data_IF_857779148894
#
_entry.id   IF_857779148894
#
_cell.length_a   1.000
_cell.length_b   1.000
_cell.length_c   1.000
_cell.angle_alpha   90.00
_cell.angle_beta   90.00
_cell.angle_gamma   90.00
#
_symmetry.space_group_name_H-M   'P 1'
#
loop_
_entity.id
_entity.type
_entity.pdbx_description
1 polymer ?
#
# COMPACT_ATOMS: atom_id res chain seq x y z
N UNK A 1 9.93 0.34 6.28
CA UNK A 1 11.04 -0.48 6.61
C UNK A 1 11.30 -1.56 5.86
N UNK A 2 11.73 -2.57 5.65
CA UNK A 2 11.18 -4.05 5.03
C UNK A 2 10.29 -4.96 6.12
N UNK A 3 10.32 -4.36 7.55
CA UNK A 3 9.12 -4.84 8.16
C UNK A 3 8.02 -4.47 8.11
N UNK A 4 7.37 -3.45 7.23
CA UNK A 4 6.48 -2.52 6.76
C UNK A 4 6.17 -3.58 5.57
N UNK A 5 7.46 -4.00 4.58
CA UNK A 5 6.86 -4.09 3.42
C UNK A 5 5.50 -5.70 3.35
N UNK A 6 6.94 -6.13 4.29
CA UNK A 6 6.49 -7.45 4.68
C UNK A 6 5.16 -7.62 5.39
N UNK A 7 4.61 -6.75 6.62
CA UNK A 7 3.54 -6.77 7.28
C UNK A 7 2.37 -5.95 6.03
N UNK A 8 2.68 -5.74 4.91
CA UNK A 8 1.60 -5.18 4.10
C UNK A 8 1.12 -6.04 3.41
N UNK A 9 2.02 -7.38 2.53
CA UNK A 9 2.25 -8.11 2.10
C UNK A 9 1.12 -9.15 2.56
N UNK A 10 1.23 -9.68 3.74
CA UNK A 10 0.86 -10.82 4.78
C UNK A 10 -0.36 -10.27 5.42
N UNK A 11 -0.67 -8.97 4.93
CA UNK A 11 -1.95 -8.26 5.07
C UNK A 11 -2.75 -8.55 4.30
N UNK A 12 -2.08 -8.05 2.88
CA UNK A 12 -2.86 -8.41 1.69
C UNK A 12 -3.64 -9.97 1.13
N UNK A 13 -2.53 -10.68 1.41
CA UNK A 13 -2.25 -12.52 0.99
C UNK A 13 -3.49 -12.74 2.38
N UNK A 14 -3.61 -12.22 3.41
CA UNK A 14 -4.62 -12.64 4.75
C UNK A 14 -5.95 -12.28 4.34
N UNK A 15 -6.34 -10.77 4.27
CA UNK A 15 -7.52 -10.24 3.32
C UNK A 15 -7.87 -10.75 2.42
N UNK A 16 -7.37 -10.97 1.39
CA UNK A 16 -7.49 -11.76 0.38
C UNK A 16 -8.40 -13.44 0.26
N UNK A 17 -7.35 -13.94 1.29
CA UNK A 17 -7.68 -15.07 1.58
C UNK A 17 -9.10 -15.54 2.32
N UNK A 18 -9.87 -14.28 3.15
CA UNK A 18 -10.70 -14.24 3.58
C UNK A 18 -11.82 -13.62 3.25
N UNK A 19 -13.06 -14.45 2.99
CA UNK A 19 -14.58 -14.47 2.40
C UNK A 19 -15.09 -13.78 2.93
N UNK A 20 -15.00 -13.69 4.95
CA UNK A 20 -15.67 -12.35 4.87
C UNK A 20 -15.32 -10.93 4.58
N UNK A 21 -14.12 -10.55 4.17
CA UNK A 21 -13.89 -9.20 3.56
C UNK A 21 -14.05 -8.99 2.62
N UNK A 22 -14.78 -7.77 2.24
CA UNK A 22 -15.09 -7.24 0.89
C UNK A 22 -14.42 -5.92 0.42
N UNK A 23 -13.44 -5.24 1.40
CA UNK A 23 -12.69 -4.55 0.74
C UNK A 23 -11.10 -4.62 1.50
N UNK A 24 -10.28 -3.72 0.93
CA UNK A 24 -8.94 -3.57 1.73
C UNK A 24 -9.01 -1.80 1.75
N UNK A 25 -8.59 -1.09 2.80
CA UNK A 25 -7.70 -0.01 3.33
C UNK A 25 -6.69 0.31 3.43
N UNK A 26 -5.77 0.87 2.75
CA UNK A 26 -4.55 1.16 3.36
C UNK A 26 -3.99 2.34 3.50
N UNK A 27 -3.54 2.72 4.35
CA UNK A 27 -3.71 4.06 5.21
C UNK A 27 -2.39 4.07 5.93
N UNK A 28 -1.51 5.35 6.31
CA UNK A 28 -0.66 5.61 7.15
C UNK A 28 -1.10 6.09 8.41
N UNK A 29 -0.17 6.07 9.76
CA UNK A 29 -0.23 6.53 10.39
C UNK A 29 0.01 8.12 11.30
N UNK A 30 -0.06 8.86 11.71
CA UNK A 30 0.62 9.95 12.16
C UNK A 30 0.19 10.73 11.39
N UNK A 31 -0.63 11.37 10.21
CA UNK A 31 -0.64 12.29 9.58
C UNK A 31 -0.50 12.11 8.40
N UNK A 32 0.42 10.83 7.95
CA UNK A 32 0.85 10.76 6.59
C UNK A 32 0.81 9.16 6.26
N UNK A 33 0.73 9.50 5.00
CA UNK A 33 0.63 8.10 4.25
C UNK A 33 1.36 7.25 4.17
N UNK A 34 2.75 8.07 3.39
CA UNK A 34 3.91 7.25 3.19
C UNK A 34 5.03 8.54 2.25
N UNK A 35 6.48 8.65 3.44
CA UNK A 35 7.27 9.15 2.39
C UNK A 35 8.26 8.78 1.20
N UNK A 36 7.90 6.86 1.13
CA UNK A 36 8.66 6.33 0.45
C UNK A 36 9.05 5.52 1.18
N UNK A 37 10.05 4.34 0.61
CA UNK A 37 10.84 3.23 0.40
C UNK A 37 12.15 3.26 -0.38
N UNK A 38 12.62 4.70 -0.40
CA UNK A 38 13.77 5.21 -0.77
C UNK A 38 15.14 4.38 -0.71
N UNK A 39 15.13 4.02 0.76
CA UNK A 39 16.43 3.36 1.54
C UNK A 39 16.67 1.72 1.11
N UNK A 40 15.50 1.03 1.20
CA UNK A 40 15.02 0.03 0.51
C UNK A 40 15.04 -0.18 -1.08
N UNK A 41 14.66 0.78 -1.85
CA UNK A 41 15.11 0.82 -3.47
C UNK A 41 16.55 0.91 -3.58
N UNK A 42 17.48 1.94 -2.63
CA UNK A 42 18.73 1.45 -2.69
C UNK A 42 19.56 0.14 -2.51
N UNK A 43 18.80 -0.59 -1.74
CA UNK A 43 18.86 -1.83 -1.25
C UNK A 43 18.82 -2.79 -1.78
N UNK A 44 18.10 -3.21 -3.01
CA UNK A 44 18.12 -3.69 -4.33
C UNK A 44 16.29 -4.16 -4.14
N UNK A 45 16.03 -3.99 -3.05
CA UNK A 45 14.64 -4.21 -2.77
C UNK A 45 13.71 -3.55 -3.71
N UNK A 46 12.45 -4.67 -4.44
CA UNK A 46 11.45 -4.07 -5.51
C UNK A 46 10.46 -3.66 -4.86
N UNK A 47 9.51 -2.52 -5.17
CA UNK A 47 8.11 -2.84 -4.67
C UNK A 47 7.19 -3.37 -5.58
N UNK A 48 7.39 -3.58 -6.62
CA UNK A 48 6.62 -4.32 -8.41
C UNK A 48 5.98 -5.36 -7.97
N UNK A 49 6.63 -6.48 -7.13
CA UNK A 49 5.74 -7.56 -6.61
C UNK A 49 4.47 -7.07 -5.95
N UNK A 50 4.81 -6.36 -4.63
CA UNK A 50 3.50 -6.30 -3.94
C UNK A 50 2.77 -5.07 -4.46
N UNK A 51 2.92 -4.03 -5.06
CA UNK A 51 2.70 -3.49 -6.31
C UNK A 51 1.42 -3.85 -6.97
N UNK A 52 1.66 -5.25 -7.34
CA UNK A 52 1.37 -6.34 -8.58
C UNK A 52 0.44 -7.28 -7.93
N UNK A 53 0.62 -7.39 -6.23
CA UNK A 53 -0.36 -8.02 -5.32
C UNK A 53 -1.39 -7.10 -5.25
N UNK A 54 -1.53 -6.24 -5.20
CA UNK A 54 -2.91 -4.94 -4.90
C UNK A 54 -3.15 -4.77 -6.55
N UNK A 55 -2.69 -4.71 -7.39
CA UNK A 55 -3.18 -4.73 -8.49
C UNK A 55 -4.16 -5.84 -8.88
N UNK A 56 -3.74 -6.84 -8.92
CA UNK A 56 -4.10 -8.15 -8.77
C UNK A 56 -5.00 -8.83 -7.97
N UNK A 57 -5.41 -7.97 -6.48
CA UNK A 57 -6.36 -8.27 -5.67
C UNK A 57 -7.87 -8.26 -6.19
N UNK A 58 -8.60 -9.58 -5.47
CA UNK A 58 -10.26 -9.53 -6.60
C UNK A 58 -11.05 -8.87 -5.88
N UNK A 59 -10.41 -7.72 -4.75
CA UNK A 59 -11.63 -7.01 -3.29
C UNK A 59 -10.75 -5.52 -3.96
N UNK A 60 -11.88 -4.78 -4.16
CA UNK A 60 -11.22 -3.24 -4.00
C UNK A 60 -10.17 -2.78 -3.05
N UNK A 61 -9.32 -2.14 -3.25
CA UNK A 61 -7.96 -1.91 -2.44
C UNK A 61 -8.53 0.09 -3.14
N UNK A 62 -8.34 0.47 -1.40
CA UNK A 62 -8.24 1.89 -1.53
C UNK A 62 -7.11 2.15 -0.82
N UNK A 63 -6.45 3.62 -1.26
CA UNK A 63 -5.32 3.88 -0.55
C UNK A 63 -6.39 5.42 0.01
N UNK A 64 -6.17 5.38 1.14
CA UNK A 64 -6.67 6.72 1.90
C UNK A 64 -5.54 7.28 2.31
N UNK A 65 -4.95 8.75 1.48
CA UNK A 65 -4.08 9.62 1.48
C UNK A 65 -4.13 10.68 2.21
N UNK A 66 -3.68 10.30 3.71
CA UNK A 66 -3.39 11.87 4.52
C UNK A 66 -1.75 12.33 4.27
N UNK A 67 -1.74 13.71 4.42
CA UNK A 67 -0.74 14.47 4.02
C UNK A 67 0.09 13.67 3.31
N UNK A 68 1.49 13.32 2.94
CA UNK A 68 2.42 13.02 1.92
C UNK A 68 1.84 11.52 1.29
N UNK A 69 2.22 11.20 0.40
CA UNK A 69 2.34 10.25 -0.50
C UNK A 69 3.59 10.44 -1.63
N UNK A 70 4.88 10.03 -1.43
CA UNK A 70 5.98 10.08 -2.03
C UNK A 70 6.78 9.11 -2.46
N UNK A 71 7.22 8.61 -3.46
CA UNK A 71 8.07 7.75 -4.49
C UNK A 71 7.58 6.30 -4.07
N UNK A 72 8.18 5.59 -3.08
CA UNK A 72 7.53 4.42 -3.41
C UNK A 72 6.49 4.57 -2.48
N UNK A 73 5.95 5.15 -1.57
CA UNK A 73 4.46 5.34 -1.35
C UNK A 73 3.24 5.95 -2.15
N UNK A 74 3.73 6.56 -3.22
CA UNK A 74 2.91 6.79 -4.31
C UNK A 74 2.94 5.63 -5.22
N UNK A 75 3.82 4.73 -5.22
CA UNK A 75 3.58 3.47 -6.01
C UNK A 75 2.89 2.44 -5.60
N UNK A 76 3.29 2.27 -4.25
CA UNK A 76 1.53 1.75 -3.50
C UNK A 76 0.63 2.07 -4.02
N UNK A 77 0.27 3.67 -4.03
CA UNK A 77 -1.28 4.09 -3.59
C UNK A 77 -1.72 3.88 -5.64
N UNK A 78 -0.62 4.33 -6.26
CA UNK A 78 -1.10 3.83 -7.75
C UNK A 78 -1.09 2.18 -7.92
N UNK A 79 -0.83 1.47 -7.40
CA UNK A 79 -0.92 -0.16 -7.62
C UNK A 79 -2.73 -0.36 -6.99
N UNK A 80 -3.37 0.53 -6.03
CA UNK A 80 -4.43 0.56 -5.58
C UNK A 80 -5.77 0.99 -6.62
N UNK A 81 -6.92 0.02 -6.70
CA UNK A 81 -7.75 0.21 -7.22
C UNK A 81 -8.45 1.97 -7.39
N UNK A 82 -8.47 2.16 -5.53
CA UNK A 82 -9.19 3.44 -5.66
C UNK A 82 -8.26 4.63 -4.83
N UNK A 83 -8.19 6.00 -5.04
CA UNK A 83 -7.33 6.30 -4.05
C UNK A 83 -8.08 7.75 -3.33
N UNK A 84 -8.55 7.94 -2.23
CA UNK A 84 -9.02 9.42 -1.52
C UNK A 84 -7.74 10.17 -0.91
N UNK A 85 -7.72 11.27 -1.38
CA UNK A 85 -7.38 11.97 -0.55
C UNK A 85 -8.11 13.00 0.57
N UNK A 86 -6.97 13.08 1.16
CA UNK A 86 -7.84 14.44 2.08
C UNK A 86 -7.57 15.80 1.82
N UNK A 87 -8.76 16.30 1.43
CA UNK A 87 -8.41 17.80 1.35
C UNK A 87 -8.22 18.94 1.86
N UNK A 88 -6.96 19.26 2.17
CA UNK A 88 -6.64 20.06 3.43
C UNK A 88 -5.05 20.10 3.23
#
# INVERSE_FOLDING_TARGET
>A
SLTTLQALEDGLKRADADPSVKAIMICGENGKFSAGFSALKRQGIALGPIVSLIERSEKPVVAAIEGIALGGGLEVALGCHYRIAHVK
#
